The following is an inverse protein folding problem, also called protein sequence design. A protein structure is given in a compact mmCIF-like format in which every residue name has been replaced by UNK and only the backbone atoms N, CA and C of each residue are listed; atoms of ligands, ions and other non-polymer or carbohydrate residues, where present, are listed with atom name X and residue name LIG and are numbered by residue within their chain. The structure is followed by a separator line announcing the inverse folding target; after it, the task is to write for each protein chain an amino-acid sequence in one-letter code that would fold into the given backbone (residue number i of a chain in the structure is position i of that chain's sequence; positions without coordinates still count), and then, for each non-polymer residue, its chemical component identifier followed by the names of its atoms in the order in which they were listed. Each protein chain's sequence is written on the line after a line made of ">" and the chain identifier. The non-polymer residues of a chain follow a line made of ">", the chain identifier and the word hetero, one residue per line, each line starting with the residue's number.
data_IF_522296945310
#
_entry.id   IF_522296945310
#
_cell.length_a   1.000
_cell.length_b   1.000
_cell.length_c   1.000
_cell.angle_alpha   90.00
_cell.angle_beta   90.00
_cell.angle_gamma   90.00
#
_symmetry.space_group_name_H-M   'P 1'
#
loop_
_entity.id
_entity.type
_entity.pdbx_description
1 polymer ?
#
# COMPACT_ATOMS: atom_id res chain seq x y z
N UNK A 1 -1.38 9.91 -29.98
CA UNK A 1 -0.49 11.01 -29.24
C UNK A 1 -1.65 10.13 -28.44
N UNK A 2 -0.77 9.84 -26.95
CA UNK A 2 -1.63 9.42 -26.02
C UNK A 2 -2.66 10.37 -25.23
N UNK A 3 -3.38 10.31 -24.62
CA UNK A 3 -4.55 10.92 -24.09
C UNK A 3 -4.70 11.08 -22.64
N UNK A 4 -4.11 12.25 -22.37
CA UNK A 4 -4.00 12.60 -21.27
C UNK A 4 -4.97 13.01 -20.19
N UNK A 5 -5.86 12.30 -19.50
CA UNK A 5 -7.03 12.46 -18.81
C UNK A 5 -6.69 13.79 -17.90
N UNK A 6 -6.18 15.22 -17.97
CA UNK A 6 -6.43 15.96 -16.58
C UNK A 6 -7.28 16.33 -16.54
N UNK A 7 -7.62 15.49 -14.75
CA UNK A 7 -8.56 16.37 -13.71
C UNK A 7 -8.02 15.83 -12.17
N UNK A 8 -7.81 16.36 -11.47
CA UNK A 8 -7.74 16.28 -10.01
C UNK A 8 -7.91 14.98 -9.80
N UNK A 9 -7.33 13.75 -10.10
CA UNK A 9 -7.13 12.02 -9.41
C UNK A 9 -6.95 11.57 -10.78
N UNK A 10 -5.59 11.10 -10.54
CA UNK A 10 -4.45 10.09 -10.67
C UNK A 10 -4.18 10.04 -12.38
N UNK A 11 -2.73 9.68 -12.35
CA UNK A 11 -2.68 9.46 -13.95
C UNK A 11 -3.12 7.88 -14.61
N UNK A 12 -3.19 7.64 -15.45
CA UNK A 12 -3.81 6.78 -16.08
C UNK A 12 -2.62 6.09 -17.08
N UNK A 13 -2.34 5.40 -16.93
CA UNK A 13 -1.28 4.56 -17.86
C UNK A 13 -1.81 3.56 -18.93
N UNK A 14 -2.35 3.87 -19.83
CA UNK A 14 -2.35 2.51 -20.72
C UNK A 14 -1.69 2.20 -21.97
N UNK A 15 -0.36 1.61 -21.22
CA UNK A 15 0.51 1.11 -22.47
C UNK A 15 0.48 -0.33 -22.15
N UNK A 16 0.75 -1.44 -23.18
CA UNK A 16 0.80 -2.50 -23.29
C UNK A 16 2.14 -3.26 -22.21
N UNK A 17 2.11 -4.00 -21.35
CA UNK A 17 3.32 -4.62 -20.64
C UNK A 17 4.74 -4.84 -21.52
N UNK A 18 5.57 -4.46 -21.07
CA UNK A 18 6.76 -4.77 -21.99
C UNK A 18 7.38 -6.19 -21.19
N UNK A 19 8.09 -6.90 -22.39
CA UNK A 19 8.39 -8.59 -22.33
C UNK A 19 9.28 -9.28 -21.43
N UNK A 20 10.49 -8.34 -21.14
CA UNK A 20 11.50 -8.31 -20.36
C UNK A 20 10.89 -7.44 -18.92
N UNK A 21 11.25 -7.83 -17.68
CA UNK A 21 11.42 -7.55 -16.00
C UNK A 21 12.01 -6.69 -15.91
N UNK A 22 13.39 -6.17 -16.48
CA UNK A 22 13.53 -4.92 -16.19
C UNK A 22 13.21 -4.13 -17.19
N UNK A 23 12.43 -3.96 -18.04
CA UNK A 23 11.93 -2.90 -18.87
C UNK A 23 10.28 -2.64 -18.14
N UNK A 24 10.25 -3.40 -17.38
CA UNK A 24 8.63 -3.72 -16.80
C UNK A 24 8.92 -2.14 -15.59
N UNK A 25 10.03 -2.46 -14.85
CA UNK A 25 10.69 -1.79 -13.61
C UNK A 25 10.96 -0.72 -14.29
N UNK A 26 11.66 -0.19 -15.52
CA UNK A 26 12.07 0.79 -16.08
C UNK A 26 10.59 2.41 -16.33
N UNK A 27 9.70 1.69 -17.24
CA UNK A 27 8.16 1.81 -17.16
C UNK A 27 7.65 2.07 -15.94
N UNK A 28 7.67 1.34 -15.00
CA UNK A 28 7.04 1.75 -13.80
C UNK A 28 8.11 3.03 -13.14
N UNK A 29 9.00 3.16 -13.37
CA UNK A 29 9.58 3.74 -12.42
C UNK A 29 9.38 5.59 -13.13
N UNK A 30 9.68 5.25 -14.58
CA UNK A 30 9.26 6.46 -15.69
C UNK A 30 7.77 6.99 -15.55
N UNK A 31 6.96 6.51 -15.36
CA UNK A 31 5.43 6.44 -15.22
C UNK A 31 5.73 7.46 -13.76
N UNK A 32 5.77 6.63 -12.37
CA UNK A 32 5.88 7.59 -11.06
C UNK A 32 6.43 8.82 -11.48
N UNK A 33 7.90 9.32 -11.79
CA UNK A 33 8.73 10.36 -12.55
C UNK A 33 7.44 11.51 -13.00
N UNK A 34 6.71 10.89 -14.24
CA UNK A 34 5.94 11.50 -14.99
C UNK A 34 4.85 12.18 -14.29
N UNK A 35 4.66 11.41 -13.51
CA UNK A 35 3.19 11.86 -12.47
C UNK A 35 3.48 12.93 -11.26
N UNK A 36 4.98 12.70 -10.98
CA UNK A 36 5.19 13.31 -9.82
C UNK A 36 5.48 15.00 -10.47
N UNK A 37 6.11 14.74 -11.43
CA UNK A 37 6.69 16.05 -12.05
C UNK A 37 5.32 16.71 -12.37
N UNK A 38 3.72 15.91 -13.44
CA UNK A 38 2.98 16.85 -13.30
C UNK A 38 2.25 17.31 -12.49
N UNK A 39 2.46 16.83 -11.21
CA UNK A 39 1.90 17.35 -10.14
C UNK A 39 2.69 18.45 -8.90
N UNK A 40 3.81 18.75 -9.30
CA UNK A 40 4.69 19.17 -8.66
C UNK A 40 4.75 20.54 -7.68
N UNK A 41 3.14 20.56 -8.09
CA UNK A 41 2.76 22.07 -7.44
C UNK A 41 2.05 21.54 -6.38
N UNK A 42 1.96 20.12 -6.13
CA UNK A 42 1.37 19.55 -4.99
C UNK A 42 2.31 18.85 -3.97
N UNK A 43 3.80 19.15 -4.31
CA UNK A 43 4.83 18.27 -3.26
C UNK A 43 5.02 19.34 -2.33
N UNK A 44 4.97 19.32 -1.31
CA UNK A 44 5.47 20.25 0.21
C UNK A 44 6.30 20.72 0.12
N UNK A 45 6.26 22.16 0.38
CA UNK A 45 7.78 21.86 1.33
C UNK A 45 8.74 21.83 1.63
N UNK A 46 10.27 21.71 2.07
CA UNK A 46 11.05 21.16 2.69
C UNK A 46 10.76 20.84 4.13
N UNK A 47 10.99 19.80 4.80
CA UNK A 47 10.13 19.86 6.51
C UNK A 47 8.45 19.97 6.17
N UNK A 48 7.90 20.29 5.31
CA UNK A 48 6.70 20.61 5.74
C UNK A 48 5.55 18.90 5.34
N UNK A 49 6.37 18.14 4.97
CA UNK A 49 5.47 17.15 4.54
C UNK A 49 6.04 16.34 3.53
N UNK A 50 5.56 15.22 2.84
CA UNK A 50 6.13 14.78 1.66
C UNK A 50 4.36 14.22 0.78
N UNK A 51 4.96 14.19 -0.66
CA UNK A 51 3.93 13.77 -1.53
C UNK A 51 3.76 12.36 -1.73
N UNK A 52 2.50 11.93 -1.27
CA UNK A 52 2.47 10.39 -1.17
C UNK A 52 1.98 10.21 -2.41
N UNK A 53 2.48 9.09 -2.86
CA UNK A 53 2.48 8.08 -3.87
C UNK A 53 1.66 7.13 -3.84
N UNK A 54 0.83 6.37 -4.81
CA UNK A 54 0.35 5.32 -4.27
C UNK A 54 -0.27 5.01 -5.84
N UNK A 55 0.65 4.26 -6.37
CA UNK A 55 0.77 2.71 -7.47
C UNK A 55 -0.31 1.90 -7.46
N UNK A 56 -1.23 1.80 -7.97
CA UNK A 56 -2.81 0.73 -8.22
C UNK A 56 -2.42 -0.21 -9.40
N UNK A 57 -2.52 -1.63 -9.42
CA UNK A 57 -2.71 -2.56 -10.52
C UNK A 57 -4.12 -3.44 -10.20
N UNK A 58 -4.70 -3.17 -11.02
CA UNK A 58 -6.21 -3.76 -10.89
C UNK A 58 -6.32 -4.56 -12.04
N UNK A 59 -6.78 -6.19 -11.61
CA UNK A 59 -7.89 -6.47 -13.27
C UNK A 59 -8.55 -6.21 -13.60
N UNK A 60 -8.96 -5.68 -15.02
CA UNK A 60 -10.06 -4.99 -15.65
C UNK A 60 -10.74 -6.37 -16.89
N UNK A 61 -11.84 -6.08 -17.22
CA UNK A 61 -12.13 -6.43 -18.78
C UNK A 61 -13.18 -7.49 -18.43
N UNK A 62 -14.13 -7.72 -18.87
CA UNK A 62 -15.05 -8.25 -19.85
C UNK A 62 -15.17 -10.34 -19.17
N UNK A 63 -14.87 -10.25 -17.99
CA UNK A 63 -14.87 -11.74 -17.17
C UNK A 63 -15.49 -11.87 -15.72
N UNK A 64 -16.28 -12.81 -15.90
CA UNK A 64 -17.04 -12.86 -14.58
C UNK A 64 -16.65 -14.37 -13.54
N UNK A 65 -15.81 -15.21 -14.84
CA UNK A 65 -15.83 -16.35 -14.11
C UNK A 65 -14.32 -16.25 -13.30
N UNK A 66 -13.74 -17.55 -12.51
CA UNK A 66 -12.54 -17.48 -11.84
C UNK A 66 -11.72 -17.72 -12.32
N UNK A 67 -11.10 -16.57 -13.25
CA UNK A 67 -10.02 -16.86 -13.83
C UNK A 67 -8.89 -15.48 -14.19
N UNK A 68 -7.81 -15.41 -14.23
CA UNK A 68 -6.98 -14.73 -14.47
C UNK A 68 -7.75 -13.36 -15.69
N UNK A 69 -7.58 -11.92 -15.25
CA UNK A 69 -8.56 -11.03 -15.79
C UNK A 69 -7.54 -10.47 -17.00
N UNK A 70 -8.47 -10.61 -18.06
CA UNK A 70 -7.74 -10.41 -19.64
C UNK A 70 -7.12 -9.03 -19.92
N UNK A 71 -7.20 -7.62 -18.81
CA UNK A 71 -6.90 -6.78 -18.89
C UNK A 71 -6.41 -6.07 -17.56
N UNK A 72 -5.92 -5.27 -17.70
CA UNK A 72 -5.10 -4.76 -16.59
C UNK A 72 -4.94 -3.38 -16.18
N UNK A 73 -5.51 -2.72 -15.15
CA UNK A 73 -5.00 -0.75 -15.28
C UNK A 73 -4.40 -0.88 -14.46
N UNK A 74 -3.16 -0.19 -15.00
CA UNK A 74 -2.66 0.61 -13.85
C UNK A 74 -2.46 2.51 -13.91
N UNK A 75 -2.58 2.33 -12.36
CA UNK A 75 -3.17 4.10 -12.04
C UNK A 75 -1.77 4.43 -10.95
N UNK A 76 -1.43 5.75 -10.93
CA UNK A 76 -1.12 6.51 -9.84
C UNK A 76 -1.52 7.73 -9.09
N UNK A 77 -2.43 7.36 -7.74
CA UNK A 77 -2.45 8.68 -7.16
C UNK A 77 -1.61 9.41 -6.02
N UNK A 78 -1.79 10.32 -6.20
CA UNK A 78 -0.61 11.79 -5.18
C UNK A 78 -1.35 12.40 -4.84
N UNK A 79 -1.03 12.26 -3.34
CA UNK A 79 -1.58 13.41 -2.24
C UNK A 79 -0.48 14.49 -1.54
N UNK A 80 -0.81 15.17 -1.36
CA UNK A 80 0.37 16.12 0.26
C UNK A 80 0.22 15.27 1.58
N UNK A 81 0.89 14.89 2.05
CA UNK A 81 0.47 14.98 3.34
C UNK A 81 1.77 15.36 4.47
N UNK A 82 1.30 15.83 5.34
CA UNK A 82 2.01 16.31 6.70
C UNK A 82 2.97 15.33 7.58
N UNK A 83 3.75 15.68 8.12
CA UNK A 83 4.77 14.74 8.93
C UNK A 83 3.83 14.03 9.92
N UNK A 84 4.14 12.64 9.90
CA UNK A 84 3.14 11.68 10.22
C UNK A 84 3.50 12.20 12.22
N UNK A 85 4.68 12.36 12.48
CA UNK A 85 5.03 12.77 14.02
C UNK A 85 5.22 14.27 14.16
N UNK A 86 4.38 15.20 14.58
CA UNK A 86 4.50 16.50 14.50
C UNK A 86 5.38 17.29 15.67
N UNK A 87 4.89 16.68 16.69
CA UNK A 87 5.81 16.98 18.16
C UNK A 87 7.13 16.05 18.40
N UNK A 88 7.45 15.36 17.39
CA UNK A 88 8.70 13.92 17.58
C UNK A 88 8.28 12.18 17.91
N UNK A 89 9.16 11.64 18.06
CA UNK A 89 9.03 10.03 18.14
C UNK A 89 8.03 9.83 19.96
N UNK A 90 6.15 10.06 19.32
CA UNK A 90 5.63 9.41 20.24
C UNK A 90 5.73 8.20 20.38
N UNK A 91 5.87 7.16 21.84
CA UNK A 91 5.46 6.27 21.42
C UNK A 91 3.79 5.71 21.47
N UNK A 92 3.85 4.40 21.06
CA UNK A 92 2.33 4.29 20.60
C UNK A 92 2.19 3.16 21.52
N UNK A 93 0.79 2.57 21.60
CA UNK A 93 0.33 1.12 22.49
C UNK A 93 -0.56 0.68 21.43
N UNK A 94 0.10 -0.89 21.00
CA UNK A 94 -0.31 -1.62 20.39
C UNK A 94 -1.27 -2.69 21.15
N UNK A 95 -1.82 -3.10 20.52
CA UNK A 95 -3.41 -4.39 21.21
C UNK A 95 -2.76 -5.40 20.35
N UNK A 96 -2.45 -6.34 21.58
CA UNK A 96 -1.96 -7.78 20.42
C UNK A 96 -3.39 -8.84 20.49
N UNK A 97 -3.20 -8.83 18.64
CA UNK A 97 -4.94 -9.45 18.19
C UNK A 97 -4.05 -10.96 18.42
N UNK A 98 -5.17 -12.13 19.14
CA UNK A 98 -4.94 -13.25 19.51
C UNK A 98 -5.86 -14.03 18.99
N UNK A 99 -7.45 -13.38 18.23
CA UNK A 99 -8.30 -14.50 17.84
C UNK A 99 -8.25 -14.07 16.34
N UNK A 100 -7.92 -13.25 15.33
CA UNK A 100 -7.82 -13.00 14.24
C UNK A 100 -6.37 -13.04 13.63
N UNK A 101 -6.58 -14.04 12.94
CA UNK A 101 -4.53 -13.91 12.39
C UNK A 101 -4.41 -13.07 10.70
N UNK A 102 -3.73 -12.39 10.62
CA UNK A 102 -3.75 -11.45 9.59
C UNK A 102 -3.65 -12.15 7.92
N UNK A 103 -2.22 -13.28 8.20
CA UNK A 103 -2.27 -13.98 7.37
C UNK A 103 -1.82 -15.33 7.82
N UNK A 104 -1.64 -16.39 6.61
CA UNK A 104 -1.49 -18.14 6.50
C UNK A 104 -0.51 -18.26 5.70
N UNK A 105 -0.03 -19.42 6.42
CA UNK A 105 0.66 -20.26 5.38
C UNK A 105 0.15 -20.57 3.74
N UNK A 106 0.80 -20.25 2.67
CA UNK A 106 0.31 -19.90 1.38
C UNK A 106 -1.27 -19.24 0.96
N UNK A 107 -1.16 -18.24 1.71
CA UNK A 107 -1.77 -17.00 1.65
C UNK A 107 -1.48 -16.00 1.24
N UNK A 108 -2.28 -14.76 0.51
CA UNK A 108 -1.56 -13.53 0.11
C UNK A 108 -0.89 -12.76 0.92
N UNK A 109 -0.45 -12.85 2.60
CA UNK A 109 -0.02 -11.75 3.22
C UNK A 109 1.19 -11.72 3.02
N UNK A 110 2.32 -11.86 1.90
CA UNK A 110 3.60 -11.42 1.39
C UNK A 110 3.19 -10.62 0.74
N UNK A 111 2.03 -10.43 -0.12
CA UNK A 111 1.91 -9.24 -1.56
C UNK A 111 0.68 -8.24 -0.82
N UNK A 112 0.78 -6.95 -1.24
CA UNK A 112 -0.02 -5.89 -1.24
C UNK A 112 -1.49 -6.17 -1.90
N UNK A 113 -1.93 -6.87 -1.21
CA UNK A 113 -3.32 -6.88 -1.84
C UNK A 113 -4.63 -6.45 -1.21
N UNK A 114 -5.78 -5.94 -1.83
CA UNK A 114 -6.71 -5.39 -1.12
C UNK A 114 -7.43 -6.35 -0.25
N UNK A 115 -7.53 -7.84 -0.35
CA UNK A 115 -8.02 -8.20 0.54
C UNK A 115 -7.51 -8.88 2.00
N UNK A 116 -5.99 -8.18 2.00
CA UNK A 116 -5.42 -8.43 3.42
C UNK A 116 -6.00 -7.16 4.63
N UNK A 117 -6.55 -5.84 3.63
CA UNK A 117 -6.61 -5.12 4.43
C UNK A 117 -8.14 -5.05 4.80
N UNK A 118 -8.92 -5.68 4.20
CA UNK A 118 -10.22 -5.55 4.68
C UNK A 118 -10.56 -6.91 5.57
N UNK A 119 -9.88 -7.74 5.78
CA UNK A 119 -9.94 -8.97 6.86
C UNK A 119 -9.07 -8.01 8.11
N UNK A 120 -8.24 -7.08 8.54
CA UNK A 120 -7.66 -6.47 9.70
C UNK A 120 -8.48 -5.11 10.09
N UNK A 121 -10.23 -4.31 9.38
CA UNK A 121 -10.35 -3.51 9.60
C UNK A 121 -11.04 -3.90 11.24
N UNK A 122 -11.64 -4.81 11.48
CA UNK A 122 -12.56 -5.01 12.75
C UNK A 122 -11.66 -5.57 13.69
N UNK A 123 -10.32 -6.24 13.83
CA UNK A 123 -9.99 -5.63 14.90
C UNK A 123 -9.07 -4.61 15.01
N UNK A 124 -8.60 -3.34 13.95
CA UNK A 124 -8.29 -2.26 14.16
C UNK A 124 -9.30 -1.44 14.85
N UNK A 125 -11.05 -1.70 14.53
CA UNK A 125 -11.84 -0.75 15.17
C UNK A 125 -11.94 -1.15 16.49
N UNK A 126 -12.09 -2.59 16.87
CA UNK A 126 -11.45 -3.00 18.28
C UNK A 126 -10.56 -2.26 19.38
N UNK A 127 -8.91 -2.45 18.70
CA UNK A 127 -8.07 -1.70 19.49
C UNK A 127 -8.19 0.13 19.61
N UNK A 128 -9.09 0.85 18.28
CA UNK A 128 -9.02 1.84 18.75
C UNK A 128 -10.06 2.46 19.64
N UNK A 129 -11.22 1.31 19.54
CA UNK A 129 -12.39 1.80 20.48
C UNK A 129 -11.83 1.56 21.82
N UNK A 130 -10.83 0.42 22.38
CA UNK A 130 -9.94 0.19 23.42
C UNK A 130 -8.92 1.43 23.60
N UNK A 131 -8.55 2.43 23.22
CA UNK A 131 -7.89 3.35 23.21
C UNK A 131 -6.49 2.93 22.88
N UNK A 132 -6.43 1.87 22.39
CA UNK A 132 -4.82 1.76 21.84
C UNK A 132 -4.84 1.87 20.08
N UNK A 133 -3.20 2.42 19.21
CA UNK A 133 -2.80 3.38 18.58
C UNK A 133 -3.22 2.20 17.69
N UNK A 134 -2.52 0.71 17.52
CA UNK A 134 -2.81 -0.26 16.47
C UNK A 134 -3.10 -1.55 17.07
N UNK A 135 -2.79 -2.55 15.73
CA UNK A 135 -2.72 -3.44 16.31
C UNK A 135 -1.29 -4.40 16.11
N UNK A 136 -1.19 -5.26 16.81
CA UNK A 136 0.14 -6.47 16.45
C UNK A 136 -0.54 -7.17 16.39
N UNK A 137 -0.13 -8.43 15.40
CA UNK A 137 -0.66 -9.58 14.65
C UNK A 137 0.78 -10.57 14.71
N UNK A 138 0.36 -11.80 15.69
CA UNK A 138 0.80 -12.97 15.68
C UNK A 138 0.98 -13.57 14.82
N UNK A 139 2.56 -14.08 14.23
CA UNK A 139 3.03 -15.27 13.14
C UNK A 139 1.76 -16.66 13.66
N UNK A 140 1.40 -17.40 12.86
CA UNK A 140 0.84 -18.41 12.49
C UNK A 140 1.42 -19.71 13.19
N UNK A 141 3.04 -19.41 13.08
CA UNK A 141 3.30 -20.79 12.90
C UNK A 141 4.05 -21.13 14.66
N UNK A 142 3.41 -20.29 15.50
CA UNK A 142 4.40 -20.40 16.83
C UNK A 142 5.49 -19.71 16.89
N UNK A 143 5.10 -18.69 18.28
CA UNK A 143 6.53 -17.74 18.66
C UNK A 143 7.64 -17.58 17.62
N UNK A 144 6.80 -17.29 16.40
CA UNK A 144 8.16 -15.99 15.64
C UNK A 144 7.79 -14.90 15.15
N UNK A 145 7.71 -13.85 16.05
CA UNK A 145 7.33 -12.11 15.63
C UNK A 145 7.47 -11.91 14.49
N UNK A 146 6.87 -11.86 12.90
CA UNK A 146 6.89 -11.18 12.12
C UNK A 146 5.44 -10.09 12.39
N UNK A 147 5.94 -8.76 13.57
CA UNK A 147 5.27 -7.88 13.30
C UNK A 147 4.76 -6.58 12.44
N UNK A 148 3.78 -6.54 12.28
CA UNK A 148 2.68 -6.06 11.03
C UNK A 148 2.19 -4.69 12.36
N UNK A 149 2.95 -3.45 12.42
CA UNK A 149 1.75 -2.30 12.49
C UNK A 149 1.08 -2.23 11.20
N UNK A 150 -0.31 -2.56 11.21
CA UNK A 150 -0.75 -1.82 10.20
C UNK A 150 -0.63 -2.18 8.42
N UNK A 151 0.77 -1.27 7.89
CA UNK A 151 1.18 -1.71 6.71
C UNK A 151 2.73 -1.80 7.16
N UNK A 152 3.30 -1.20 8.10
CA UNK A 152 4.40 -1.19 8.49
C UNK A 152 4.97 -2.96 8.91
N UNK A 153 6.57 -3.35 8.79
CA UNK A 153 7.01 -4.26 9.30
C UNK A 153 7.97 -4.17 9.96
N UNK A 154 8.00 -4.68 11.48
CA UNK A 154 9.15 -4.43 12.10
C UNK A 154 10.24 -5.79 11.54
N UNK A 155 11.20 -5.48 11.69
CA UNK A 155 12.56 -6.47 11.84
C UNK A 155 13.34 -6.73 13.81
N UNK A 156 12.94 -7.83 13.87
CA UNK A 156 13.73 -7.73 15.10
C UNK A 156 15.42 -8.35 14.79
N UNK A 157 16.05 -8.02 15.48
CA UNK A 157 17.45 -8.19 16.03
C UNK A 157 17.46 -8.89 16.64
N UNK A 158 16.69 -10.38 16.75
CA UNK A 158 17.26 -11.10 17.41
C UNK A 158 17.81 -12.33 16.76
N UNK A 159 18.58 -12.94 16.93
CA UNK A 159 19.75 -13.59 16.33
C UNK A 159 20.53 -12.87 15.00
#
# INVERSE_FOLDING_TARGET
>A
MPVFALSNRGLLLKQPLPSSSRDRVDQFVEAVKDTVLANERWVPPPGKGSLYIRPLLMGSGSVLSLAPAPEFTFLIYVSPVGNYFKDGLSPIDLMVETETHRATPGGTGCVKTIGNYAAVLKAQSSAKAKGYSDVLYLDHSCAVFYLFHGAAGFKNHLD
#
